data_IF_042433867394
#
_entry.id   IF_042433867394
#
_cell.length_a   1.000
_cell.length_b   1.000
_cell.length_c   1.000
_cell.angle_alpha   90.00
_cell.angle_beta   90.00
_cell.angle_gamma   90.00
#
_symmetry.space_group_name_H-M   'P 1'
#
loop_
_entity.id
_entity.type
_entity.pdbx_description
1 polymer ?
#
# COMPACT_ATOMS: atom_id res chain seq x y z
N UNK A 1 16.04 -0.07 24.31
CA UNK A 1 15.10 -1.24 23.34
C UNK A 1 15.18 0.10 22.02
N UNK A 2 15.07 -0.83 20.76
CA UNK A 2 14.92 0.25 19.82
C UNK A 2 13.67 0.21 18.86
N UNK A 3 12.89 1.44 18.77
CA UNK A 3 11.63 1.07 18.09
C UNK A 3 11.70 0.20 16.78
N UNK A 4 10.45 -0.35 16.75
CA UNK A 4 10.23 -0.48 15.46
C UNK A 4 10.15 0.51 14.51
N UNK A 5 11.11 0.15 13.17
CA UNK A 5 11.15 0.94 12.18
C UNK A 5 9.70 0.84 11.17
N UNK A 6 8.67 1.09 10.92
CA UNK A 6 7.89 0.85 9.79
C UNK A 6 8.09 1.15 8.39
N UNK A 7 8.44 0.12 7.73
CA UNK A 7 8.47 -0.39 6.28
C UNK A 7 7.24 -0.10 5.37
N UNK A 8 7.06 0.86 4.64
CA UNK A 8 6.35 1.34 3.94
C UNK A 8 6.31 0.92 2.50
N UNK A 9 5.89 0.27 1.97
CA UNK A 9 6.35 -0.31 0.30
C UNK A 9 4.98 0.59 -0.80
N UNK A 10 5.21 1.12 -1.47
CA UNK A 10 4.37 1.91 -2.12
C UNK A 10 4.89 1.60 -3.76
N UNK A 11 3.35 0.64 -4.65
CA UNK A 11 3.82 0.17 -5.53
C UNK A 11 3.06 1.27 -6.80
N UNK A 12 3.44 1.73 -7.50
CA UNK A 12 3.47 2.73 -8.76
C UNK A 12 4.06 3.28 -9.44
N UNK A 13 3.28 3.07 -11.14
CA UNK A 13 4.09 3.39 -12.28
C UNK A 13 4.21 4.47 -12.65
N UNK A 14 3.26 5.52 -12.23
CA UNK A 14 3.60 6.94 -12.49
C UNK A 14 4.34 7.57 -11.82
N UNK A 15 5.38 8.27 -12.38
CA UNK A 15 6.14 9.22 -11.67
C UNK A 15 5.57 10.42 -11.15
N UNK A 16 4.75 11.13 -11.08
CA UNK A 16 3.80 11.84 -10.57
C UNK A 16 3.44 11.37 -9.35
N UNK A 17 2.46 10.37 -9.54
CA UNK A 17 1.69 10.11 -8.28
C UNK A 17 2.90 9.26 -7.15
N UNK A 18 3.71 8.55 -7.77
CA UNK A 18 4.68 8.10 -7.17
C UNK A 18 5.16 9.38 -6.27
N UNK A 19 5.08 10.66 -6.82
CA UNK A 19 5.66 11.93 -5.96
C UNK A 19 4.96 12.29 -4.83
N UNK A 20 3.80 12.23 -5.12
CA UNK A 20 2.39 12.43 -4.04
C UNK A 20 2.63 11.38 -3.26
N UNK A 21 2.48 10.33 -3.26
CA UNK A 21 2.26 8.90 -2.32
C UNK A 21 3.55 9.28 -1.45
N UNK A 22 4.90 9.55 -2.07
CA UNK A 22 6.28 9.78 -1.15
C UNK A 22 6.04 10.89 -0.27
N UNK A 23 5.45 12.11 -0.76
CA UNK A 23 5.39 13.23 0.19
C UNK A 23 4.13 13.28 1.35
N UNK A 24 3.00 12.26 0.90
CA UNK A 24 1.94 11.50 1.74
C UNK A 24 2.75 10.82 2.67
N UNK A 25 3.26 9.73 2.47
CA UNK A 25 3.57 8.95 3.25
C UNK A 25 4.45 9.84 4.36
N UNK A 26 5.53 10.19 4.11
CA UNK A 26 6.61 10.86 4.39
C UNK A 26 6.13 11.87 5.67
N UNK A 27 5.01 12.84 5.39
CA UNK A 27 4.12 13.38 6.41
C UNK A 27 3.08 12.61 7.06
N UNK A 28 3.21 11.59 6.66
CA UNK A 28 1.87 10.63 7.45
C UNK A 28 2.58 9.67 8.61
N UNK A 29 3.78 9.37 8.14
CA UNK A 29 4.80 8.40 8.78
C UNK A 29 6.07 9.16 8.76
N UNK A 30 6.13 9.99 9.97
CA UNK A 30 7.73 9.88 9.69
C UNK A 30 8.59 9.23 10.41
N UNK A 31 9.91 8.59 9.92
CA UNK A 31 10.59 8.65 9.97
C UNK A 31 10.64 6.84 10.12
N UNK A 32 9.22 6.38 8.85
CA UNK A 32 9.40 5.42 7.68
C UNK A 32 10.48 4.82 7.09
N UNK A 33 10.50 3.66 7.04
CA UNK A 33 11.50 3.26 5.65
C UNK A 33 10.68 3.09 4.44
N UNK A 34 10.36 3.98 3.61
CA UNK A 34 9.64 4.26 2.42
C UNK A 34 10.42 3.51 1.08
N UNK A 35 10.40 2.98 0.76
CA UNK A 35 10.31 1.78 -0.65
C UNK A 35 9.34 2.10 -1.84
N UNK A 36 9.99 2.56 -3.07
CA UNK A 36 9.36 2.72 -4.11
C UNK A 36 9.62 1.51 -5.39
N UNK A 37 8.25 0.99 -5.57
CA UNK A 37 8.84 -0.33 -6.07
C UNK A 37 7.42 0.29 -7.36
N UNK A 38 8.59 0.45 -8.62
CA UNK A 38 7.89 1.06 -10.50
C UNK A 38 7.44 -0.53 -10.76
N UNK A 39 8.41 -1.82 -10.36
CA UNK A 39 7.63 -2.79 -11.06
C UNK A 39 6.92 -3.63 -10.18
N UNK A 40 5.82 -4.01 -10.12
CA UNK A 40 4.55 -4.51 -9.18
C UNK A 40 5.33 -5.81 -9.34
N UNK A 41 5.99 -6.77 -10.65
CA UNK A 41 6.08 -8.11 -10.62
C UNK A 41 7.51 -8.19 -9.70
N UNK A 42 8.06 -7.27 -9.06
CA UNK A 42 9.27 -7.54 -8.04
C UNK A 42 8.54 -7.06 -6.28
N UNK A 43 7.38 -6.45 -6.48
CA UNK A 43 7.23 -5.96 -5.10
C UNK A 43 7.04 -6.83 -3.96
N UNK A 44 6.25 -8.12 -4.43
CA UNK A 44 6.13 -9.27 -3.63
C UNK A 44 7.44 -9.87 -2.99
N UNK A 45 8.37 -9.54 -4.03
CA UNK A 45 9.72 -10.17 -3.37
C UNK A 45 10.81 -8.92 -2.49
N UNK A 46 10.86 -7.66 -2.49
CA UNK A 46 10.69 -6.36 -1.69
C UNK A 46 10.01 -6.43 -0.17
N UNK A 47 9.13 -6.83 -0.32
CA UNK A 47 8.01 -7.21 1.01
C UNK A 47 8.47 -8.55 1.82
N UNK A 48 9.31 -9.00 1.03
CA UNK A 48 9.71 -11.08 1.77
C UNK A 48 10.95 -10.71 2.63
N UNK A 49 12.12 -9.71 1.31
CA UNK A 49 13.09 -9.43 2.04
C UNK A 49 13.56 -8.22 3.00
N UNK A 50 12.55 -7.51 2.67
CA UNK A 50 12.61 -6.30 3.54
C UNK A 50 11.42 -5.79 4.56
N UNK A 51 10.45 -7.07 4.79
CA UNK A 51 9.33 -6.72 5.38
C UNK A 51 8.65 -5.96 4.55
N UNK A 52 7.04 -5.79 5.16
CA UNK A 52 6.04 -5.05 4.96
C UNK A 52 5.30 -4.59 5.48
N UNK A 53 4.94 -3.17 6.22
CA UNK A 53 4.18 -2.82 7.94
C UNK A 53 3.21 -2.57 6.77
N UNK A 54 2.91 -1.46 6.25
CA UNK A 54 2.21 -0.89 5.03
C UNK A 54 2.49 -1.08 3.53
N UNK A 55 1.69 -1.59 2.75
CA UNK A 55 1.29 -1.44 1.31
C UNK A 55 0.55 -0.65 0.81
N UNK A 56 0.77 0.25 -0.21
CA UNK A 56 0.03 1.80 -0.56
C UNK A 56 0.27 1.30 -2.40
N UNK A 57 -0.81 0.57 -2.94
CA UNK A 57 -1.03 0.20 -4.03
C UNK A 57 -2.37 0.82 -4.98
N UNK A 58 -1.42 0.68 -6.35
CA UNK A 58 -2.59 1.03 -7.31
C UNK A 58 -3.35 -0.25 -7.61
N UNK A 59 -4.58 -0.43 -8.10
CA UNK A 59 -5.26 -1.42 -8.30
C UNK A 59 -5.23 -1.97 -9.97
N UNK A 60 -4.75 -1.07 -10.53
CA UNK A 60 -4.20 -1.40 -12.14
C UNK A 60 -2.91 -0.98 -12.41
N UNK A 61 -2.25 -2.02 -13.00
CA UNK A 61 -1.04 -2.13 -13.62
C UNK A 61 -1.31 -1.92 -15.12
N UNK A 62 -0.53 -0.96 -15.73
CA UNK A 62 -0.74 -0.56 -17.07
C UNK A 62 0.50 -2.05 -18.10
N UNK A 63 0.18 -3.00 -18.80
CA UNK A 63 0.54 -3.73 -19.39
C UNK A 63 1.10 -5.21 -19.20
N UNK A 64 0.29 -5.60 -17.54
CA UNK A 64 0.35 -6.84 -16.77
C UNK A 64 -1.04 -7.02 -16.69
N UNK A 65 -1.05 -8.07 -16.66
CA UNK A 65 -2.03 -9.33 -16.14
C UNK A 65 -2.39 -9.17 -14.15
N UNK A 66 -1.15 -9.27 -13.84
CA UNK A 66 -1.54 -8.77 -12.58
C UNK A 66 -1.70 -7.53 -11.88
N UNK A 67 -3.06 -7.73 -11.37
CA UNK A 67 -3.15 -6.30 -10.29
C UNK A 67 -2.97 -6.17 -9.24
N UNK A 68 -3.26 -4.75 -8.89
CA UNK A 68 -3.32 -4.75 -7.13
C UNK A 68 -3.86 -5.61 -6.15
N UNK A 69 -4.57 -6.45 -6.28
CA UNK A 69 -5.50 -7.41 -5.41
C UNK A 69 -5.01 -8.31 -5.50
N UNK A 70 -4.25 -8.79 -6.53
CA UNK A 70 -3.96 -9.95 -6.88
C UNK A 70 -2.39 -9.69 -6.05
N UNK A 71 -1.59 -8.67 -6.32
CA UNK A 71 -0.03 -8.41 -5.83
C UNK A 71 -0.53 -8.19 -3.72
N UNK A 72 -1.65 -7.64 -3.51
CA UNK A 72 -2.04 -7.10 -2.04
C UNK A 72 -1.90 -8.65 -2.06
N UNK A 73 -2.81 -9.37 -1.93
CA UNK A 73 -2.90 -11.16 -1.56
C UNK A 73 -1.65 -11.80 -1.45
N UNK A 74 -0.47 -11.35 -2.80
CA UNK A 74 0.71 -12.31 -2.56
C UNK A 74 1.72 -11.62 -1.44
N UNK A 75 1.33 -10.23 -1.33
CA UNK A 75 2.07 -9.54 -0.07
C UNK A 75 1.88 -9.51 1.54
N UNK A 76 0.42 -10.50 1.50
CA UNK A 76 0.10 -10.55 2.88
C UNK A 76 0.44 -11.89 2.96
N UNK A 77 0.56 -12.46 1.80
CA UNK A 77 0.62 -13.92 2.40
C UNK A 77 2.07 -14.02 3.34
N UNK A 78 3.15 -12.82 3.25
CA UNK A 78 4.31 -13.22 3.28
C UNK A 78 4.60 -12.15 4.24
N UNK A 79 3.51 -11.33 4.44
CA UNK A 79 3.40 -10.21 5.49
C UNK A 79 2.09 -10.64 6.16
N UNK A 80 1.54 -11.05 7.10
CA UNK A 80 -0.01 -11.63 7.56
C UNK A 80 -0.48 -10.20 7.93
N UNK A 81 0.40 -9.30 8.70
CA UNK A 81 -0.19 -8.37 9.04
C UNK A 81 -0.03 -7.03 8.58
N UNK A 82 0.18 -7.15 7.26
CA UNK A 82 0.49 -5.74 6.62
C UNK A 82 -0.93 -5.03 6.76
N UNK A 83 -0.91 -3.68 6.81
CA UNK A 83 -1.88 -2.71 6.49
C UNK A 83 -2.06 -2.47 4.92
N UNK A 84 -2.81 -3.10 4.62
CA UNK A 84 -3.29 -2.54 2.66
C UNK A 84 -3.68 -1.60 2.75
N UNK A 85 -3.46 -0.73 1.90
CA UNK A 85 -4.27 0.55 1.20
C UNK A 85 -4.07 0.65 0.11
N UNK A 86 -5.35 0.46 -0.97
CA UNK A 86 -5.19 0.88 -2.25
C UNK A 86 -5.72 2.28 -2.72
N UNK A 87 -4.78 2.69 -3.94
CA UNK A 87 -5.26 4.09 -3.74
C UNK A 87 -5.52 3.62 -5.83
N UNK A 88 -6.65 4.31 -6.00
CA UNK A 88 -6.70 3.90 -7.18
C UNK A 88 -7.26 5.69 -8.18
N UNK A 89 -7.17 5.42 -9.80
CA UNK A 89 -8.19 6.24 -10.61
C UNK A 89 -9.93 5.79 -10.55
N UNK A 90 -9.89 4.43 -10.91
CA UNK A 90 -11.12 3.91 -11.09
C UNK A 90 -11.71 3.23 -9.99
N UNK A 91 -12.83 3.28 -9.25
CA UNK A 91 -13.68 2.76 -8.44
C UNK A 91 -14.36 1.70 -9.16
N UNK A 92 -14.03 0.61 -9.33
CA UNK A 92 -14.01 -0.64 -9.91
C UNK A 92 -14.89 -1.44 -8.54
N UNK A 93 -16.09 -2.04 -8.68
CA UNK A 93 -16.52 -2.84 -8.02
C UNK A 93 -15.98 -3.88 -7.55
N UNK A 94 -15.45 -4.70 -8.67
CA UNK A 94 -14.78 -6.25 -8.09
C UNK A 94 -13.34 -5.66 -7.84
N UNK A 95 -12.41 -4.96 -7.69
CA UNK A 95 -11.46 -4.46 -7.25
C UNK A 95 -12.01 -3.80 -5.63
N UNK A 96 -12.89 -3.51 -5.44
CA UNK A 96 -13.18 -2.76 -3.79
C UNK A 96 -13.55 -4.12 -3.41
N UNK A 97 -14.45 -4.71 -3.94
CA UNK A 97 -14.62 -6.21 -3.09
C UNK A 97 -13.52 -7.02 -2.82
N UNK A 98 -12.27 -7.30 -3.87
CA UNK A 98 -11.20 -7.99 -3.27
C UNK A 98 -10.53 -7.17 -2.45
N UNK A 99 -10.64 -5.97 -2.27
CA UNK A 99 -10.21 -5.14 -1.21
C UNK A 99 -10.65 -5.58 0.36
N UNK A 100 -11.81 -5.56 0.25
CA UNK A 100 -12.97 -5.76 1.43
C UNK A 100 -12.39 -7.49 2.14
N UNK A 101 -12.00 -8.39 1.14
CA UNK A 101 -12.02 -9.75 1.62
C UNK A 101 -10.41 -9.47 2.25
N UNK A 102 -9.65 -9.16 1.54
CA UNK A 102 -8.30 -9.24 2.20
C UNK A 102 -8.50 -8.45 3.55
N UNK A 103 -9.23 -7.72 3.60
CA UNK A 103 -9.14 -6.56 4.84
C UNK A 103 -8.24 -5.57 4.96
N UNK A 104 -8.47 -4.83 3.35
CA UNK A 104 -7.85 -3.66 3.43
C UNK A 104 -8.56 -2.70 4.36
N UNK A 105 -7.85 -2.29 4.90
CA UNK A 105 -8.14 -0.63 5.78
C UNK A 105 -8.39 0.18 4.67
N UNK A 106 -8.00 0.98 3.84
CA UNK A 106 -8.76 1.52 2.95
C UNK A 106 -8.50 1.27 1.32
N UNK A 107 -9.98 1.95 0.68
CA UNK A 107 -10.30 1.88 -0.89
C UNK A 107 -10.36 3.22 -1.24
N UNK A 108 -9.10 4.03 -1.55
CA UNK A 108 -9.55 5.60 -1.79
C UNK A 108 -9.03 5.57 -3.32
N UNK A 109 -10.08 5.92 -3.73
CA UNK A 109 -10.28 6.95 -5.52
C UNK A 109 -9.78 8.39 -5.06
N UNK A 110 -8.76 8.55 -5.90
CA UNK A 110 -7.90 9.64 -6.36
C UNK A 110 -9.07 10.79 -7.15
N UNK A 111 -9.14 11.79 -6.68
CA UNK A 111 -8.60 13.02 -6.20
C UNK A 111 -8.72 12.67 -4.21
N UNK A 112 -8.19 12.05 -3.49
CA UNK A 112 -8.35 11.15 -2.36
C UNK A 112 -7.48 12.46 -0.97
N UNK A 113 -8.75 13.01 -0.23
CA UNK A 113 -7.84 14.10 1.27
C UNK A 113 -7.30 13.16 1.82
N UNK A 114 -6.10 13.99 2.43
CA UNK A 114 -4.99 13.16 2.57
C UNK A 114 -5.35 12.69 4.01
N UNK A 115 -6.57 13.12 5.35
CA UNK A 115 -6.81 12.94 6.05
C UNK A 115 -7.85 10.81 5.96
N UNK A 116 -7.84 10.64 4.80
CA UNK A 116 -8.64 9.43 5.02
C UNK A 116 -7.02 8.43 4.89
N UNK A 117 -6.16 9.04 3.98
CA UNK A 117 -4.79 7.98 3.92
C UNK A 117 -4.39 7.75 5.70
N UNK A 118 -4.27 9.26 6.26
CA UNK A 118 -3.76 9.28 7.70
C UNK A 118 -4.99 8.14 8.72
N UNK A 119 -6.25 7.86 8.28
CA UNK A 119 -6.83 7.37 9.33
C UNK A 119 -6.76 5.99 8.96
N UNK A 120 -6.17 5.37 7.56
CA UNK A 120 -6.15 4.06 6.93
C UNK A 120 -4.84 4.09 7.84
N UNK A 121 -3.71 4.24 7.58
CA UNK A 121 -2.78 4.04 8.46
C UNK A 121 -2.73 4.12 9.60
N UNK A 122 -3.45 5.01 10.61
CA UNK A 122 -3.87 4.81 12.18
C UNK A 122 -4.79 3.61 12.43
N UNK A 123 -5.20 2.73 11.49
CA UNK A 123 -5.95 1.83 11.91
C UNK A 123 -5.73 1.07 13.37
N UNK A 124 -6.02 1.22 14.35
CA UNK A 124 -5.95 0.36 15.45
C UNK A 124 -5.54 -1.32 15.24
N UNK A 125 -6.20 -1.70 14.19
CA UNK A 125 -5.80 -3.70 13.48
C UNK A 125 -4.32 -3.76 13.44
N UNK A 126 -3.84 -2.62 12.91
CA UNK A 126 -2.09 -2.68 12.50
C UNK A 126 -0.98 -1.61 13.49
N UNK A 127 -2.07 -1.37 14.62
CA UNK A 127 -1.28 -0.99 15.54
C UNK A 127 0.39 -1.38 15.56
N UNK A 128 2.00 -0.99 15.68
CA UNK A 128 2.75 -1.74 16.09
C UNK A 128 2.45 -2.00 18.30
N UNK A 129 3.10 -2.60 18.32
CA UNK A 129 3.10 -2.71 20.07
C UNK A 129 4.56 -2.11 20.47
#
# INVERSE_FOLDING_TARGET
>A
MRKHQMNVLCVEQDRIRIRQLKRDARDLVPGAHITICRDPCKAEIVARTKGCDVLLTDTVFDGLSLDGVMLAEQIQHVNPHVNIIFITDHADTSAAYGAWELGASAFLQRPYEQQWLARALADPRFALA
#
